data_IF_615180068817
#
_entry.id   IF_615180068817
#
_cell.length_a   1.000
_cell.length_b   1.000
_cell.length_c   1.000
_cell.angle_alpha   90.00
_cell.angle_beta   90.00
_cell.angle_gamma   90.00
#
_symmetry.space_group_name_H-M   'P 1'
#
loop_
_entity.id
_entity.type
_entity.pdbx_description
1 polymer ?
#
# COMPACT_ATOMS: atom_id res chain seq x y z
N UNK A 1 9.06 -4.75 9.33
CA UNK A 1 9.98 -3.49 9.50
C UNK A 1 8.77 -2.87 10.14
N UNK A 2 8.90 -1.51 10.83
CA UNK A 2 7.36 -0.93 11.46
C UNK A 2 7.90 0.33 10.34
N UNK A 3 6.33 0.88 10.34
CA UNK A 3 5.89 2.14 9.67
C UNK A 3 6.64 3.51 9.98
N UNK A 4 7.07 3.59 10.66
CA UNK A 4 8.01 4.80 11.47
C UNK A 4 9.50 4.27 9.95
N UNK A 5 10.36 3.23 10.15
CA UNK A 5 11.40 2.85 9.15
C UNK A 5 10.77 3.15 7.95
N UNK A 6 10.09 3.08 7.48
CA UNK A 6 9.47 3.02 6.23
C UNK A 6 9.51 4.59 5.87
N UNK A 7 8.73 5.02 6.73
CA UNK A 7 8.73 6.84 6.43
C UNK A 7 9.96 7.60 6.57
N UNK A 8 10.59 7.11 7.14
CA UNK A 8 12.28 8.27 7.36
C UNK A 8 12.92 7.33 6.38
N UNK A 9 12.73 6.04 5.61
CA UNK A 9 12.87 5.86 4.26
C UNK A 9 12.30 6.78 2.99
N UNK A 10 11.75 6.54 2.79
CA UNK A 10 10.80 7.31 2.00
C UNK A 10 11.09 8.76 1.85
N UNK A 11 11.23 9.55 3.03
CA UNK A 11 11.29 10.45 3.47
C UNK A 11 13.00 10.86 2.81
N UNK A 12 13.81 10.57 3.14
CA UNK A 12 15.18 10.51 2.75
C UNK A 12 15.27 10.38 1.34
N UNK A 13 14.71 9.24 0.73
CA UNK A 13 15.01 8.81 -1.19
C UNK A 13 14.01 10.49 -1.60
N UNK A 14 13.00 11.09 -1.23
CA UNK A 14 12.58 11.99 -2.10
C UNK A 14 13.65 13.37 -1.78
N UNK A 15 13.69 13.17 -0.36
CA UNK A 15 14.52 14.72 -0.14
C UNK A 15 16.52 14.68 -1.12
N UNK A 16 16.97 13.44 -1.21
CA UNK A 16 18.10 12.83 -2.16
C UNK A 16 17.35 13.88 -3.68
N UNK A 17 16.19 13.39 -3.95
CA UNK A 17 15.69 14.12 -5.44
C UNK A 17 15.25 14.96 -5.79
N UNK A 18 14.92 15.92 -4.33
CA UNK A 18 14.05 17.13 -4.05
C UNK A 18 12.96 17.29 -4.64
N UNK A 19 12.28 15.94 -4.23
CA UNK A 19 10.93 15.93 -4.44
C UNK A 19 9.96 16.20 -3.58
N UNK A 20 10.34 16.52 -1.97
CA UNK A 20 9.72 15.97 -1.14
C UNK A 20 8.60 16.64 -1.37
N UNK A 21 8.88 18.23 -1.09
CA UNK A 21 7.57 18.99 -1.40
C UNK A 21 6.34 18.93 -2.56
N UNK A 22 7.09 18.04 -3.81
CA UNK A 22 6.07 17.68 -5.18
C UNK A 22 5.29 17.04 -4.92
N UNK A 23 5.93 15.74 -3.98
CA UNK A 23 4.92 14.79 -4.07
C UNK A 23 3.32 15.22 -3.99
N UNK A 24 2.37 15.23 -4.49
CA UNK A 24 0.94 15.18 -4.42
C UNK A 24 0.08 14.03 -3.73
N UNK A 25 0.42 12.97 -4.23
CA UNK A 25 -0.30 11.77 -3.48
C UNK A 25 1.26 10.52 -3.91
N UNK A 26 0.57 9.36 -3.06
CA UNK A 26 1.45 8.17 -2.08
C UNK A 26 0.52 7.15 -2.71
N UNK A 27 1.16 5.91 -3.68
CA UNK A 27 -0.13 4.60 -3.77
C UNK A 27 0.39 3.72 -3.18
N UNK A 28 0.51 2.66 -2.54
CA UNK A 28 0.73 1.51 -1.93
C UNK A 28 -0.17 0.98 -1.87
N UNK A 29 0.10 -0.50 -1.40
CA UNK A 29 -0.85 -1.59 -0.73
C UNK A 29 -1.39 -1.63 0.53
N UNK A 30 -2.27 -2.46 0.72
CA UNK A 30 -2.39 -2.68 2.28
C UNK A 30 -1.69 -2.94 3.49
N UNK A 31 -0.99 -2.61 2.95
CA UNK A 31 0.32 -3.70 3.93
C UNK A 31 -0.11 -2.20 5.58
N UNK A 32 -0.02 -2.99 7.10
CA UNK A 32 -0.44 -1.95 8.09
C UNK A 32 1.02 -0.97 7.96
N UNK A 33 2.13 -1.44 7.93
CA UNK A 33 3.14 -0.53 7.93
C UNK A 33 3.48 0.51 7.24
N UNK A 34 3.08 0.17 5.53
CA UNK A 34 3.03 1.11 4.60
C UNK A 34 2.14 1.74 4.77
N UNK A 35 0.84 1.53 5.21
CA UNK A 35 -0.03 2.68 5.29
C UNK A 35 0.07 3.49 5.94
N UNK A 36 0.28 2.92 7.75
CA UNK A 36 0.86 3.74 9.23
C UNK A 36 2.08 4.82 7.92
N UNK A 37 3.07 4.12 7.15
CA UNK A 37 4.17 5.34 6.88
C UNK A 37 3.40 6.16 6.28
N UNK A 38 2.28 5.99 5.19
CA UNK A 38 2.16 7.08 4.25
C UNK A 38 0.80 7.46 4.64
N UNK A 39 0.18 7.19 5.97
CA UNK A 39 -1.21 7.90 6.20
C UNK A 39 -0.53 9.11 7.03
N UNK A 40 -1.23 10.47 6.39
CA UNK A 40 -1.00 11.66 6.88
C UNK A 40 -0.61 12.80 5.97
N UNK A 41 -0.11 13.96 5.82
CA UNK A 41 -0.16 15.13 4.92
C UNK A 41 1.55 15.33 4.60
N UNK A 42 2.07 14.09 4.95
CA UNK A 42 3.93 14.15 4.77
C UNK A 42 4.18 14.03 3.31
N UNK A 43 3.19 13.39 2.93
CA UNK A 43 3.46 12.42 1.36
C UNK A 43 2.39 12.69 0.46
N UNK A 44 1.25 14.12 0.96
CA UNK A 44 -0.19 14.43 0.17
C UNK A 44 -0.68 13.45 0.58
N UNK A 45 -1.63 13.05 -0.50
CA UNK A 45 -2.78 12.11 -0.24
C UNK A 45 -2.09 10.44 -0.54
N UNK A 46 -2.90 9.55 0.37
CA UNK A 46 -2.49 8.34 0.34
C UNK A 46 -3.73 7.68 -0.76
N UNK A 47 -3.13 7.03 -1.83
CA UNK A 47 -3.96 6.09 -2.54
C UNK A 47 -4.09 4.47 -2.18
N UNK A 48 -4.68 3.83 -2.43
CA UNK A 48 -4.72 2.52 -2.29
C UNK A 48 -4.59 2.11 -3.80
N UNK A 49 -3.49 1.02 -3.87
CA UNK A 49 -2.73 0.26 -5.16
C UNK A 49 -3.77 -0.31 -6.20
N UNK A 50 -4.81 -0.15 -6.85
CA UNK A 50 -5.68 -1.26 -7.76
C UNK A 50 -5.31 -2.42 -8.22
N UNK A 51 -3.82 -2.82 -8.30
CA UNK A 51 -3.67 -4.06 -8.89
C UNK A 51 -3.38 -4.79 -7.40
N UNK A 52 -2.90 -4.32 -6.13
CA UNK A 52 -3.14 -4.80 -4.93
C UNK A 52 -4.66 -5.27 -4.55
N UNK A 53 -5.59 -4.87 -4.78
CA UNK A 53 -7.02 -4.73 -4.77
C UNK A 53 -7.37 -5.50 -5.18
N UNK A 54 -7.43 -5.73 -6.71
CA UNK A 54 -7.58 -6.81 -7.49
C UNK A 54 -7.46 -8.14 -7.61
N UNK A 55 -5.61 -8.02 -6.87
CA UNK A 55 -5.27 -9.46 -6.87
C UNK A 55 -5.94 -9.99 -5.53
N UNK A 56 -6.30 -9.00 -4.07
CA UNK A 56 -7.26 -9.71 -3.36
C UNK A 56 -8.39 -10.15 -3.53
N UNK A 57 -9.08 -9.56 -4.27
CA UNK A 57 -10.36 -9.66 -4.91
C UNK A 57 -10.29 -11.30 -5.76
N UNK A 58 -9.13 -11.42 -6.68
CA UNK A 58 -9.38 -12.96 -7.23
C UNK A 58 -8.91 -13.74 -5.85
N UNK A 59 -7.67 -13.66 -5.49
CA UNK A 59 -7.77 -14.69 -4.24
C UNK A 59 -8.50 -15.15 -3.46
N UNK A 60 -9.66 -14.25 -3.44
CA UNK A 60 -10.71 -14.66 -2.40
C UNK A 60 -11.98 -15.11 -3.20
N UNK A 61 -11.61 -14.45 -4.79
CA UNK A 61 -13.02 -15.20 -5.56
C UNK A 61 -12.30 -16.83 -5.45
N UNK A 62 -11.05 -17.27 -5.52
CA UNK A 62 -10.50 -18.77 -6.07
C UNK A 62 -10.66 -20.08 -4.76
N UNK A 63 -10.57 -18.19 -4.01
CA UNK A 63 -10.88 -19.61 -2.20
C UNK A 63 -11.66 -19.61 -1.98
N UNK A 64 -13.00 -18.71 -2.28
CA UNK A 64 -14.79 -19.19 -2.30
C UNK A 64 -14.85 -20.55 -3.45
N UNK A 65 -14.35 -20.43 -4.35
CA UNK A 65 -14.57 -20.86 -5.25
C UNK A 65 -14.04 -22.73 -4.91
N UNK A 66 -12.73 -22.83 -4.45
CA UNK A 66 -12.10 -24.03 -4.13
C UNK A 66 -12.92 -24.96 -3.23
N UNK A 67 -13.21 -23.74 -1.95
CA UNK A 67 -14.06 -24.01 -0.86
C UNK A 67 -15.62 -24.87 -1.25
N UNK A 68 -15.99 -24.25 -1.96
CA UNK A 68 -17.31 -24.54 -2.30
C UNK A 68 -17.10 -26.00 -3.33
N UNK A 69 -16.49 -26.23 -4.37
CA UNK A 69 -15.96 -27.38 -4.47
C UNK A 69 -15.51 -28.74 -3.39
N UNK A 70 -14.83 -28.17 -2.76
CA UNK A 70 -14.97 -29.32 -1.83
C UNK A 70 -15.43 -30.11 -0.77
N UNK A 71 -16.73 -29.37 -1.25
CA UNK A 71 -18.18 -29.39 -0.17
C UNK A 71 -19.09 -30.20 -0.73
N UNK A 72 -18.78 -30.47 -2.20
CA UNK A 72 -19.74 -31.63 -3.01
C UNK A 72 -19.16 -32.70 -3.39
#
# INVERSE_FOLDING_TARGET
HTGQKFRSFIDNELRKMNLKLKVSSITTDGGSDIKSATLGTTFGMRLSCAAHNLNLVVKNALWLFNKTKSKK
#
